data_IF_660038743447
#
_entry.id   IF_660038743447
#
_cell.length_a   1.000
_cell.length_b   1.000
_cell.length_c   1.000
_cell.angle_alpha   90.00
_cell.angle_beta   90.00
_cell.angle_gamma   90.00
#
_symmetry.space_group_name_H-M   'P 1'
#
loop_
_entity.id
_entity.type
_entity.pdbx_description
1 polymer ?
#
# COMPACT_ATOMS: atom_id res chain seq x y z
N UNK A 1 15.56 -31.12 -3.66
CA UNK A 1 15.98 -29.95 -3.73
C UNK A 1 15.04 -29.16 -3.07
N UNK A 2 13.96 -29.05 -1.60
CA UNK A 2 13.17 -27.53 -2.29
C UNK A 2 13.34 -26.45 -2.38
N UNK A 3 13.04 -25.96 -3.36
CA UNK A 3 13.87 -24.16 -3.59
C UNK A 3 12.72 -23.50 -2.96
N UNK A 4 13.64 -22.44 -2.34
CA UNK A 4 12.74 -21.42 -1.27
C UNK A 4 12.97 -20.39 -2.43
N UNK A 5 11.48 -19.84 -2.85
CA UNK A 5 10.83 -18.56 -3.36
C UNK A 5 11.11 -17.96 -2.21
N UNK A 6 11.92 -16.54 -3.61
CA UNK A 6 12.35 -15.11 -3.02
C UNK A 6 10.55 -14.60 -3.77
N UNK A 7 10.06 -14.62 -2.20
CA UNK A 7 8.44 -13.25 -2.96
C UNK A 7 9.52 -11.83 -3.00
N UNK A 8 9.75 -10.74 -3.90
CA UNK A 8 9.96 -9.69 -3.92
C UNK A 8 9.07 -8.87 -4.03
N UNK A 9 8.10 -7.92 -3.29
CA UNK A 9 7.44 -7.15 -2.81
C UNK A 9 7.52 -5.91 -3.67
N UNK A 10 7.08 -5.32 -3.97
CA UNK A 10 7.38 -3.89 -5.03
C UNK A 10 6.73 -3.15 -3.66
N UNK A 11 7.50 -2.85 -2.78
CA UNK A 11 7.31 -1.57 -1.68
C UNK A 11 7.20 -0.39 -2.04
N UNK A 12 6.03 0.14 -2.40
CA UNK A 12 5.80 1.86 -2.69
C UNK A 12 5.42 2.72 -1.48
N UNK A 13 6.32 2.70 -0.73
CA UNK A 13 6.76 2.97 0.14
C UNK A 13 6.91 4.72 0.17
N UNK A 14 5.38 5.73 -0.01
CA UNK A 14 5.89 6.95 -0.17
C UNK A 14 6.78 8.11 1.39
N UNK A 15 7.92 7.97 1.05
CA UNK A 15 8.77 9.36 2.53
C UNK A 15 8.55 10.42 1.94
N UNK A 16 7.63 10.87 2.44
CA UNK A 16 7.86 12.55 2.62
C UNK A 16 8.33 13.14 3.71
N UNK A 17 10.03 13.09 3.24
CA UNK A 17 11.28 13.63 4.17
C UNK A 17 11.24 15.14 3.69
N UNK A 18 10.70 15.79 4.54
CA UNK A 18 10.74 17.43 4.38
C UNK A 18 12.57 17.91 5.06
N UNK A 19 13.36 17.51 4.10
CA UNK A 19 14.91 18.29 4.62
C UNK A 19 14.97 19.65 4.46
N UNK A 20 15.21 20.37 5.20
CA UNK A 20 14.97 22.05 5.06
C UNK A 20 16.92 21.90 4.84
N UNK A 21 17.00 22.98 4.78
CA UNK A 21 18.45 22.99 4.75
C UNK A 21 18.72 23.97 6.10
N UNK A 22 20.15 23.84 6.76
CA UNK A 22 20.27 24.75 7.80
C UNK A 22 21.50 24.47 8.64
N UNK A 23 22.95 24.88 8.05
CA UNK A 23 23.58 25.18 8.95
C UNK A 23 24.56 24.36 9.80
N UNK A 24 25.43 23.98 9.92
CA UNK A 24 26.64 23.56 11.30
C UNK A 24 27.17 24.74 12.16
N UNK A 25 26.86 24.62 13.17
CA UNK A 25 28.76 24.86 13.76
C UNK A 25 28.30 24.00 15.11
N UNK A 26 28.80 23.07 15.56
CA UNK A 26 29.88 22.51 17.22
C UNK A 26 29.36 23.14 18.30
N UNK A 27 29.32 22.06 19.18
CA UNK A 27 29.83 21.28 20.05
C UNK A 27 29.79 22.53 21.59
N UNK A 28 28.84 22.26 22.37
CA UNK A 28 29.51 21.46 23.91
C UNK A 28 28.46 20.76 24.60
N UNK A 29 28.94 19.84 25.33
CA UNK A 29 28.75 18.62 26.33
C UNK A 29 26.99 18.81 26.84
N UNK A 30 26.07 18.40 26.99
CA UNK A 30 25.35 17.95 28.74
C UNK A 30 24.91 16.46 28.19
N UNK A 31 25.15 15.28 29.06
CA UNK A 31 25.03 14.32 29.07
C UNK A 31 22.73 14.53 29.63
N UNK A 32 21.98 13.93 28.77
CA UNK A 32 21.09 14.07 29.49
C UNK A 32 20.31 12.89 28.58
N UNK A 33 19.85 11.28 29.62
CA UNK A 33 18.84 10.57 29.50
C UNK A 33 18.09 10.41 28.29
N UNK A 34 18.66 9.76 27.74
CA UNK A 34 17.73 9.14 26.06
C UNK A 34 15.98 8.69 26.76
N UNK A 35 15.63 8.85 27.39
CA UNK A 35 14.28 8.74 27.45
C UNK A 35 13.87 8.58 25.93
N UNK A 36 14.02 7.72 24.84
CA UNK A 36 13.54 7.93 23.56
C UNK A 36 12.22 7.23 23.99
N UNK A 37 11.35 7.86 24.26
CA UNK A 37 9.53 7.54 23.71
C UNK A 37 9.43 8.16 22.59
N UNK A 38 9.16 6.77 22.07
CA UNK A 38 8.83 7.19 20.82
C UNK A 38 7.28 7.49 20.85
N UNK A 39 7.20 8.43 20.94
CA UNK A 39 5.66 8.54 21.05
C UNK A 39 4.61 8.21 20.13
N UNK A 40 4.08 7.21 20.34
CA UNK A 40 2.96 6.80 19.24
C UNK A 40 2.66 7.74 18.20
N UNK A 41 2.51 7.72 16.47
CA UNK A 41 2.24 8.43 15.93
C UNK A 41 0.39 8.11 15.82
N UNK A 42 0.23 7.87 17.25
CA UNK A 42 -1.11 7.50 17.47
C UNK A 42 -2.04 9.10 16.99
N UNK A 43 -3.25 8.61 16.07
CA UNK A 43 -3.99 9.95 16.31
C UNK A 43 -3.67 10.97 15.00
N UNK A 44 -2.22 10.80 14.62
CA UNK A 44 -1.87 11.67 13.55
C UNK A 44 -2.57 11.63 12.12
N UNK A 45 -3.12 12.70 11.25
CA UNK A 45 -3.89 12.40 10.19
C UNK A 45 -2.89 12.99 8.77
N UNK A 46 -3.09 11.91 7.98
CA UNK A 46 -2.69 12.17 6.64
C UNK A 46 -3.12 13.21 5.86
N UNK A 47 -4.22 13.95 5.95
CA UNK A 47 -5.15 14.91 5.18
C UNK A 47 -6.22 15.47 6.23
N UNK A 48 -6.87 16.61 6.18
CA UNK A 48 -7.87 16.99 6.87
C UNK A 48 -9.56 16.43 6.59
N UNK A 49 -9.07 16.03 5.01
CA UNK A 49 -9.57 15.26 4.45
C UNK A 49 -9.71 14.69 2.99
N UNK A 50 -9.86 13.96 1.96
CA UNK A 50 -10.15 13.09 1.09
C UNK A 50 -10.36 13.87 -0.01
N UNK A 51 -11.16 14.78 -0.11
CA UNK A 51 -10.63 16.19 -1.01
C UNK A 51 -9.53 16.68 -1.06
N UNK A 52 -8.86 16.99 0.06
CA UNK A 52 -7.41 18.22 0.43
C UNK A 52 -6.45 16.82 0.02
N UNK A 53 -6.69 15.37 0.13
CA UNK A 53 -5.42 14.37 -0.15
C UNK A 53 -5.54 14.51 -1.96
N UNK A 54 -6.56 14.27 -2.22
CA UNK A 54 -6.94 13.79 -4.01
C UNK A 54 -5.84 15.44 -4.57
N UNK A 55 -6.19 16.62 -3.82
CA UNK A 55 -6.27 17.77 -4.37
C UNK A 55 -4.05 17.62 -4.65
N UNK A 56 -3.46 17.41 -2.55
CA UNK A 56 -2.14 17.03 -2.72
C UNK A 56 -1.28 16.32 -3.94
N UNK A 57 -2.29 14.62 -4.15
CA UNK A 57 -1.76 14.25 -5.41
C UNK A 57 -1.80 14.66 -6.87
N UNK A 58 -3.12 15.06 -7.27
CA UNK A 58 -2.62 16.39 -7.95
C UNK A 58 -1.68 16.93 -8.01
N UNK A 59 -1.40 18.11 -7.36
CA UNK A 59 -0.56 19.01 -6.96
C UNK A 59 0.69 18.06 -6.87
N UNK A 60 1.07 17.22 -6.93
CA UNK A 60 2.46 16.25 -6.85
C UNK A 60 2.60 15.40 -7.65
N UNK A 61 1.95 15.58 -8.61
CA UNK A 61 1.75 14.91 -10.09
C UNK A 61 2.80 14.52 -10.70
N UNK A 62 2.96 16.02 -11.65
CA UNK A 62 3.69 16.72 -12.06
C UNK A 62 4.27 15.83 -13.78
N UNK A 63 2.94 15.90 -13.93
CA UNK A 63 2.42 15.13 -15.37
C UNK A 63 3.43 13.54 -15.22
N UNK A 64 2.83 13.18 -14.40
CA UNK A 64 3.34 11.33 -14.54
C UNK A 64 2.58 10.58 -14.39
N UNK A 65 0.85 10.95 -14.03
CA UNK A 65 -0.38 10.10 -14.05
C UNK A 65 -0.83 10.35 -15.67
N UNK A 66 -1.74 9.16 -15.97
CA UNK A 66 -2.08 9.39 -16.95
C UNK A 66 -3.64 10.50 -17.03
N UNK A 67 -3.80 10.84 -18.06
CA UNK A 67 -5.08 11.56 -17.85
C UNK A 67 -6.16 10.52 -17.36
N UNK A 68 -6.63 9.45 -17.71
CA UNK A 68 -7.27 8.46 -16.82
C UNK A 68 -8.03 8.90 -15.18
N UNK A 69 -5.96 8.61 -14.84
CA UNK A 69 -5.76 8.33 -13.32
C UNK A 69 -6.36 10.44 -13.03
N UNK A 70 -5.60 11.11 -13.53
CA UNK A 70 -5.48 12.56 -13.60
C UNK A 70 -7.26 12.66 -13.25
N UNK A 71 -8.12 12.68 -14.11
CA UNK A 71 -9.41 13.06 -14.36
C UNK A 71 -10.40 12.08 -13.09
N UNK A 72 -9.81 11.09 -12.43
CA UNK A 72 -10.57 10.52 -11.64
C UNK A 72 -9.88 11.14 -10.08
N UNK A 73 -8.92 11.74 -9.86
CA UNK A 73 -8.02 12.45 -8.53
C UNK A 73 -9.39 13.67 -8.67
N UNK A 74 -9.45 14.82 -9.87
CA UNK A 74 -9.97 15.73 -9.95
C UNK A 74 -11.80 15.28 -9.59
N UNK A 75 -12.14 14.49 -9.84
CA UNK A 75 -13.56 13.97 -9.52
C UNK A 75 -13.51 13.68 -7.70
N UNK A 76 -12.29 13.04 -7.17
CA UNK A 76 -12.02 12.73 -5.79
C UNK A 76 -12.14 13.99 -5.23
N UNK A 77 -11.12 15.15 -6.04
CA UNK A 77 -10.83 16.54 -5.11
C UNK A 77 -12.05 16.91 -4.72
N UNK A 78 -13.16 17.50 -5.66
CA UNK A 78 -14.39 18.19 -5.58
C UNK A 78 -15.53 17.30 -4.96
N UNK A 79 -15.54 16.03 -5.14
CA UNK A 79 -16.78 14.89 -4.63
C UNK A 79 -16.30 13.72 -3.37
N UNK A 80 -14.90 13.92 -3.19
CA UNK A 80 -14.42 13.50 -2.11
C UNK A 80 -14.73 11.98 -1.83
N UNK A 81 -14.42 11.46 -3.28
CA UNK A 81 -14.60 10.03 -3.01
C UNK A 81 -14.35 9.37 -5.11
N UNK A 82 -13.62 8.56 -4.99
CA UNK A 82 -13.36 7.89 -6.27
C UNK A 82 -14.34 6.65 -6.65
N UNK A 83 -15.09 6.62 -7.28
CA UNK A 83 -16.16 5.87 -7.95
C UNK A 83 -15.51 4.41 -8.05
N UNK A 84 -16.45 3.34 -7.94
CA UNK A 84 -15.90 2.17 -8.40
C UNK A 84 -15.56 1.73 -10.10
N UNK A 85 -16.59 2.47 -11.09
CA UNK A 85 -16.17 2.68 -12.35
C UNK A 85 -14.70 2.85 -12.26
N UNK A 86 -14.28 4.38 -11.84
CA UNK A 86 -13.31 4.95 -12.32
C UNK A 86 -11.91 4.00 -11.69
N UNK A 87 -12.41 3.18 -10.41
CA UNK A 87 -11.33 2.32 -9.62
C UNK A 87 -10.99 0.87 -10.50
N UNK A 88 -12.16 0.55 -10.88
CA UNK A 88 -12.16 -0.51 -12.08
C UNK A 88 -11.59 -0.54 -13.15
N UNK A 89 -11.68 0.88 -13.78
CA UNK A 89 -10.92 1.07 -15.08
C UNK A 89 -9.40 1.46 -14.77
N UNK A 90 -9.18 2.15 -13.69
CA UNK A 90 -7.68 2.41 -13.26
C UNK A 90 -6.55 0.58 -13.23
N UNK A 91 -7.46 0.13 -13.15
CA UNK A 91 -7.02 -1.73 -12.80
C UNK A 91 -6.91 -2.16 -13.78
N UNK A 92 -7.81 -2.31 -14.72
CA UNK A 92 -8.04 -2.75 -16.48
C UNK A 92 -6.60 -1.85 -17.22
N UNK A 93 -6.85 -0.41 -17.33
CA UNK A 93 -5.47 0.06 -17.63
C UNK A 93 -3.82 -0.17 -17.10
N UNK A 94 -4.21 -0.32 -16.04
CA UNK A 94 -2.59 -1.23 -15.31
C UNK A 94 -2.11 -2.79 -16.11
N UNK A 95 -3.34 -3.41 -16.17
CA UNK A 95 -3.11 -4.50 -16.73
C UNK A 95 -3.25 -4.61 -18.21
N UNK A 96 -3.74 -3.58 -18.67
CA UNK A 96 -3.26 -3.90 -19.54
C UNK A 96 -2.02 -3.07 -20.87
N UNK A 97 -1.30 -1.78 -19.42
CA UNK A 97 -0.08 -1.49 -19.60
C UNK A 97 1.15 -3.09 -19.50
N UNK A 98 0.84 -3.81 -18.25
CA UNK A 98 1.88 -5.03 -17.75
C UNK A 98 1.73 -6.11 -19.85
N UNK A 99 0.17 -6.32 -19.94
CA UNK A 99 0.27 -7.15 -21.41
C UNK A 99 1.53 -6.08 -22.45
N UNK A 100 1.06 -5.09 -22.96
CA UNK A 100 1.66 -4.33 -23.52
C UNK A 100 3.40 -4.39 -23.52
N UNK A 101 3.91 -4.22 -22.37
CA UNK A 101 5.30 -4.68 -22.09
C UNK A 101 5.41 -6.09 -22.42
N UNK A 102 5.15 -6.81 -22.56
CA UNK A 102 5.42 -8.34 -23.01
C UNK A 102 5.02 -9.14 -21.95
N UNK A 103 4.62 -9.02 -21.12
CA UNK A 103 3.93 -10.14 -19.67
C UNK A 103 2.77 -10.85 -20.26
N UNK A 104 2.72 -12.44 -19.60
CA UNK A 104 1.92 -12.52 -19.07
C UNK A 104 0.70 -11.97 -18.27
N UNK A 105 -0.91 -11.90 -18.98
CA UNK A 105 -1.98 -11.41 -17.92
C UNK A 105 -1.40 -11.40 -16.69
N UNK A 106 -1.95 -10.90 -16.21
CA UNK A 106 -2.10 -10.77 -14.06
C UNK A 106 -3.73 -11.23 -13.67
N UNK A 107 -3.74 -11.92 -12.94
CA UNK A 107 -4.88 -12.59 -12.57
C UNK A 107 -4.64 -11.14 -11.14
N UNK A 108 -5.67 -10.00 -10.90
CA UNK A 108 -5.68 -9.62 -9.68
C UNK A 108 -6.49 -10.46 -8.70
N UNK A 109 -5.56 -10.76 -7.53
CA UNK A 109 -6.72 -10.96 -6.16
C UNK A 109 -7.74 -9.82 -5.76
N UNK A 110 -8.73 -10.33 -5.66
CA UNK A 110 -10.38 -9.25 -5.73
C UNK A 110 -10.72 -9.97 -3.62
N UNK A 111 -10.86 -8.85 -2.68
CA UNK A 111 -11.09 -8.63 -1.91
C UNK A 111 -12.26 -9.12 -1.33
N UNK A 112 -12.95 -8.86 -0.50
CA UNK A 112 -14.65 -8.95 -0.11
C UNK A 112 -15.09 -7.50 -0.39
N UNK A 113 -14.51 -6.69 -0.23
CA UNK A 113 -14.65 -4.92 -0.68
C UNK A 113 -14.13 -4.49 -1.45
N UNK A 114 -13.88 -5.02 -2.55
CA UNK A 114 -13.81 -5.15 -4.13
C UNK A 114 -12.46 -4.29 -4.24
N UNK A 115 -11.69 -4.58 -3.12
CA UNK A 115 -10.42 -4.10 -3.38
C UNK A 115 -9.35 -4.89 -4.20
N UNK A 116 -8.25 -4.32 -5.50
CA UNK A 116 -7.22 -5.44 -6.06
C UNK A 116 -6.45 -5.79 -5.18
N UNK A 117 -5.42 -6.30 -5.36
CA UNK A 117 -4.00 -6.68 -5.25
C UNK A 117 -3.14 -7.17 -6.51
N UNK A 118 -2.08 -6.17 -6.68
CA UNK A 118 -1.09 -7.72 -7.77
C UNK A 118 -0.62 -8.82 -6.70
N UNK A 119 -0.99 -10.24 -7.07
CA UNK A 119 -0.32 -11.23 -6.61
C UNK A 119 0.74 -11.17 -6.48
N UNK A 120 1.69 -12.00 -5.61
CA UNK A 120 2.44 -12.67 -6.09
C UNK A 120 3.05 -12.88 -7.12
N UNK A 121 4.64 -12.78 -7.71
CA UNK A 121 4.94 -13.45 -9.12
C UNK A 121 6.24 -14.26 -8.92
N UNK A 122 6.49 -15.07 -9.49
CA UNK A 122 7.79 -16.02 -9.34
C UNK A 122 8.63 -15.59 -10.78
N UNK A 123 9.75 -15.78 -10.67
CA UNK A 123 10.84 -15.21 -11.20
C UNK A 123 12.04 -16.09 -11.04
N UNK A 124 12.03 -17.49 -10.79
CA UNK A 124 12.23 -18.21 -10.99
C UNK A 124 13.15 -18.90 -12.53
N UNK A 125 14.32 -18.98 -12.10
CA UNK A 125 15.41 -18.80 -13.36
C UNK A 125 15.88 -17.50 -14.36
N UNK A 126 15.00 -16.57 -13.88
CA UNK A 126 14.98 -15.67 -14.48
C UNK A 126 16.46 -14.79 -14.29
N UNK A 127 17.20 -13.66 -15.32
CA UNK A 127 18.21 -12.96 -14.81
C UNK A 127 18.17 -12.01 -14.08
N UNK A 128 19.17 -11.62 -13.54
CA UNK A 128 18.72 -9.98 -12.52
C UNK A 128 18.13 -8.92 -12.99
N UNK A 129 18.93 -9.07 -14.42
CA UNK A 129 18.39 -7.83 -15.09
C UNK A 129 16.98 -8.10 -15.71
N UNK A 130 16.24 -9.10 -15.93
CA UNK A 130 14.96 -9.44 -16.71
C UNK A 130 14.08 -9.31 -15.14
N UNK A 131 14.62 -9.29 -13.89
CA UNK A 131 13.92 -9.06 -12.70
C UNK A 131 14.09 -7.51 -12.59
N UNK A 132 14.84 -6.83 -12.93
CA UNK A 132 14.96 -5.57 -12.74
C UNK A 132 14.29 -5.11 -13.75
N UNK A 133 14.16 -5.07 -15.08
CA UNK A 133 12.92 -4.60 -16.16
C UNK A 133 11.43 -5.06 -15.28
N UNK A 134 11.47 -6.15 -15.11
CA UNK A 134 10.30 -6.09 -14.83
C UNK A 134 9.66 -5.91 -13.45
N UNK A 135 10.51 -5.19 -12.31
CA UNK A 135 9.94 -4.43 -11.61
C UNK A 135 9.86 -3.03 -12.08
N UNK A 136 11.12 -2.68 -12.69
CA UNK A 136 10.64 -1.14 -13.20
C UNK A 136 9.34 -0.90 -13.86
N UNK A 137 8.66 -2.00 -15.17
CA UNK A 137 7.61 -1.81 -15.56
C UNK A 137 6.36 -1.91 -14.96
N UNK A 138 6.85 -2.71 -13.86
CA UNK A 138 5.43 -3.01 -13.33
C UNK A 138 5.16 -1.47 -12.24
N UNK A 139 6.33 -1.10 -11.59
CA UNK A 139 6.56 0.12 -10.64
C UNK A 139 5.39 1.47 -12.19
N UNK A 140 6.48 1.63 -13.07
CA UNK A 140 5.87 2.28 -14.23
C UNK A 140 4.42 2.20 -14.53
N UNK A 141 3.64 1.12 -15.37
CA UNK A 141 2.78 0.85 -15.06
C UNK A 141 1.63 1.30 -13.95
N UNK A 142 2.29 1.14 -12.80
CA UNK A 142 1.07 1.26 -11.68
C UNK A 142 1.19 2.64 -11.28
N UNK A 143 2.37 3.47 -11.40
CA UNK A 143 2.05 4.91 -11.01
C UNK A 143 1.33 5.53 -12.19
N UNK A 144 1.42 5.03 -13.17
CA UNK A 144 0.64 5.87 -14.22
C UNK A 144 -0.46 5.15 -14.25
N UNK A 145 -1.04 4.26 -14.08
CA UNK A 145 -2.62 4.26 -14.01
C UNK A 145 -3.38 4.05 -12.50
N UNK A 146 -2.84 3.71 -11.66
CA UNK A 146 -3.66 3.09 -10.85
C UNK A 146 -3.24 3.69 -8.84
N UNK A 147 -2.04 4.06 -8.74
CA UNK A 147 -1.34 4.24 -7.79
C UNK A 147 -1.95 4.97 -6.58
N UNK A 148 -2.79 6.23 -7.31
CA UNK A 148 -3.39 7.23 -6.27
C UNK A 148 -4.32 6.92 -5.90
N UNK A 149 -5.16 6.43 -7.51
CA UNK A 149 -6.56 6.50 -7.71
C UNK A 149 -6.68 5.31 -5.97
N UNK A 150 -5.99 3.93 -6.24
CA UNK A 150 -6.04 2.76 -5.54
C UNK A 150 -5.82 3.53 -3.99
N UNK A 151 -4.76 4.23 -3.80
CA UNK A 151 -4.82 5.23 -2.32
C UNK A 151 -5.84 5.69 -1.69
N UNK A 152 -6.38 6.28 -2.51
CA UNK A 152 -7.93 7.28 -2.29
C UNK A 152 -8.66 6.39 -2.00
N UNK A 153 -8.89 5.22 -3.07
CA UNK A 153 -10.24 4.07 -2.84
C UNK A 153 -9.80 3.17 -1.60
N UNK A 154 -8.60 3.22 -1.31
CA UNK A 154 -8.47 1.74 -0.13
C UNK A 154 -8.55 3.34 1.39
N UNK A 155 -8.59 4.71 1.30
CA UNK A 155 -8.57 5.62 2.42
C UNK A 155 -10.13 5.58 2.33
N UNK A 156 -11.04 5.75 1.16
CA UNK A 156 -12.34 5.99 1.56
C UNK A 156 -12.73 5.04 2.49
N UNK A 157 -12.73 3.29 1.99
CA UNK A 157 -13.01 2.15 2.89
C UNK A 157 -12.63 1.88 4.01
N UNK A 158 -11.08 1.86 3.97
CA UNK A 158 -10.87 1.48 5.63
C UNK A 158 -10.03 2.45 6.48
N UNK A 159 -10.27 3.58 5.92
CA UNK A 159 -8.95 4.66 6.71
C UNK A 159 -10.00 6.33 6.65
N UNK A 160 -11.48 6.49 7.04
CA UNK A 160 -12.20 7.53 6.55
C UNK A 160 -11.81 8.84 7.65
N UNK A 161 -11.00 8.42 8.61
CA UNK A 161 -10.48 9.23 9.82
C UNK A 161 -9.09 10.17 9.34
N UNK A 162 -8.67 9.39 7.74
CA UNK A 162 -7.11 9.45 7.83
C UNK A 162 -6.13 9.53 8.61
N UNK A 163 -5.96 8.27 9.19
CA UNK A 163 -4.88 8.25 10.14
C UNK A 163 -3.72 7.57 9.45
N UNK A 164 -2.56 8.09 10.10
CA UNK A 164 -1.36 8.03 9.47
C UNK A 164 -0.66 6.76 9.64
N UNK A 165 -0.98 5.84 10.52
CA UNK A 165 -0.56 4.84 11.44
C UNK A 165 -1.92 3.74 10.90
N UNK A 166 -1.54 2.98 9.44
CA UNK A 166 -2.15 2.17 8.79
C UNK A 166 -2.23 0.68 9.90
N UNK A 167 -1.26 0.38 10.83
CA UNK A 167 -1.35 -0.63 11.82
C UNK A 167 -2.54 0.00 12.62
N UNK A 168 -2.80 0.69 12.96
CA UNK A 168 -4.10 1.63 13.77
C UNK A 168 -4.95 1.43 13.43
N UNK A 169 -5.04 1.79 11.74
CA UNK A 169 -6.06 1.24 11.17
C UNK A 169 -6.87 -0.10 10.94
N UNK A 170 -6.09 -1.02 10.60
CA UNK A 170 -6.05 -2.33 10.45
C UNK A 170 -6.63 -2.81 12.16
N UNK A 171 -5.94 -2.52 13.14
CA UNK A 171 -6.02 -3.28 14.40
C UNK A 171 -7.51 -3.16 14.71
N UNK A 172 -8.33 -2.03 14.36
CA UNK A 172 -9.41 -1.30 14.61
C UNK A 172 -10.42 -1.75 13.76
N UNK A 173 -10.12 -2.21 12.28
CA UNK A 173 -10.92 -3.31 11.45
C UNK A 173 -11.25 -4.50 12.51
N UNK A 174 -10.08 -5.15 12.90
CA UNK A 174 -9.72 -6.71 13.32
C UNK A 174 -10.28 -6.65 14.57
N UNK A 175 -10.56 -5.58 15.42
CA UNK A 175 -11.55 -5.35 16.63
C UNK A 175 -12.97 -5.67 16.12
N UNK A 176 -13.02 -4.78 15.18
CA UNK A 176 -14.90 -4.49 15.13
C UNK A 176 -15.57 -5.93 14.04
N UNK A 177 -14.47 -6.59 13.13
CA UNK A 177 -14.94 -7.65 12.77
C UNK A 177 -14.96 -8.87 13.77
N UNK A 178 -14.36 -8.65 14.78
CA UNK A 178 -14.28 -9.81 15.79
C UNK A 178 -13.57 -10.53 15.70
N UNK A 179 -12.27 -10.71 14.94
CA UNK A 179 -11.43 -11.25 14.87
C UNK A 179 -10.60 -11.38 16.08
N UNK A 180 -10.12 -10.05 16.70
CA UNK A 180 -9.01 -9.69 17.79
C UNK A 180 -9.77 -9.19 18.97
N UNK A 181 -9.53 -9.00 19.90
CA UNK A 181 -10.04 -8.78 21.26
C UNK A 181 -10.14 -7.52 21.32
N UNK A 182 -10.82 -6.49 22.14
CA UNK A 182 -11.11 -5.48 22.30
C UNK A 182 -9.52 -4.42 22.34
N UNK A 183 -9.00 -5.09 23.29
CA UNK A 183 -7.64 -4.57 23.76
C UNK A 183 -6.71 -4.86 22.89
N UNK A 184 -6.98 -5.55 21.44
CA UNK A 184 -5.62 -5.49 20.32
C UNK A 184 -5.28 -3.70 20.02
N UNK A 185 -4.29 -3.61 19.60
CA UNK A 185 -3.53 -2.54 19.39
C UNK A 185 -2.24 -3.06 17.98
N UNK A 186 -1.99 -1.87 17.45
CA UNK A 186 -1.07 -1.28 16.21
C UNK A 186 0.00 -1.87 17.13
N UNK A 187 0.43 -2.45 17.84
CA UNK A 187 1.85 -2.76 18.44
C UNK A 187 2.01 -4.32 18.75
N UNK A 188 0.33 -4.62 18.72
CA UNK A 188 0.23 -6.14 19.16
C UNK A 188 0.39 -6.51 17.98
N UNK A 189 -0.50 -6.16 16.22
CA UNK A 189 -0.40 -5.82 15.34
C UNK A 189 1.03 -6.40 14.88
N UNK A 190 1.31 -5.29 15.02
CA UNK A 190 2.93 -5.48 14.30
C UNK A 190 4.11 -6.98 14.89
N UNK A 191 3.56 -7.25 16.55
CA UNK A 191 4.43 -7.99 16.76
C UNK A 191 3.70 -9.77 16.15
N UNK A 192 2.12 -9.15 15.80
CA UNK A 192 2.04 -10.69 14.78
C UNK A 192 2.12 -10.86 13.50
N UNK A 193 2.33 -9.84 12.75
CA UNK A 193 2.96 -9.74 11.68
C UNK A 193 4.15 -10.73 11.21
N UNK A 194 4.95 -9.66 12.51
CA UNK A 194 6.46 -10.35 12.58
C UNK A 194 6.75 -11.74 12.78
N UNK A 195 5.63 -12.41 13.70
CA UNK A 195 5.82 -13.78 13.53
C UNK A 195 5.15 -14.38 12.55
N UNK A 196 6.10 -15.57 12.40
CA UNK A 196 6.23 -16.37 11.17
C UNK A 196 4.50 -17.23 10.79
N UNK A 197 3.50 -17.11 12.19
CA UNK A 197 2.06 -17.80 11.71
C UNK A 197 1.56 -16.44 11.44
N UNK A 198 1.93 -15.46 11.66
CA UNK A 198 0.80 -14.06 11.55
C UNK A 198 -0.36 -14.20 12.33
N UNK A 199 -0.58 -14.81 13.59
CA UNK A 199 -1.49 -15.42 14.45
C UNK A 199 -2.38 -15.43 13.92
N UNK A 200 -2.99 -16.29 12.75
CA UNK A 200 -3.57 -16.44 11.94
C UNK A 200 -4.81 -15.46 11.20
N UNK A 201 -4.13 -14.35 11.00
CA UNK A 201 -4.53 -12.91 10.20
C UNK A 201 -4.02 -13.10 8.44
N UNK A 202 -3.36 -14.16 8.34
CA UNK A 202 -2.92 -14.52 6.82
C UNK A 202 -3.93 -15.96 6.10
N UNK A 203 -4.63 -16.32 6.67
CA UNK A 203 -5.84 -17.70 6.51
C UNK A 203 -7.14 -16.98 6.61
N UNK A 204 -7.69 -15.67 7.32
CA UNK A 204 -8.40 -15.47 7.56
C UNK A 204 -8.91 -14.41 6.28
N UNK A 205 -10.03 -14.56 5.95
CA UNK A 205 -10.52 -13.38 4.41
C UNK A 205 -10.72 -12.26 4.91
N UNK A 206 -11.64 -12.08 6.25
CA UNK A 206 -11.68 -10.60 7.01
C UNK A 206 -10.11 -10.05 7.07
N UNK A 207 -9.36 -10.92 8.13
CA UNK A 207 -8.26 -10.32 8.41
C UNK A 207 -7.59 -9.73 7.44
N UNK A 208 -7.44 -10.50 6.16
CA UNK A 208 -6.70 -10.13 5.03
C UNK A 208 -7.08 -8.62 4.50
N UNK A 209 -8.88 -8.63 4.50
CA UNK A 209 -9.61 -7.75 4.09
C UNK A 209 -9.09 -6.84 4.75
N UNK A 210 -9.00 -6.29 6.08
CA UNK A 210 -8.70 -5.37 6.85
C UNK A 210 -7.67 -4.82 6.71
N UNK A 211 -6.45 -5.76 6.35
CA UNK A 211 -5.17 -5.30 6.17
C UNK A 211 -4.68 -4.89 5.35
N UNK A 212 -4.83 -5.38 4.42
CA UNK A 212 -4.76 -4.86 2.62
C UNK A 212 -5.91 -3.78 2.29
N UNK A 213 -7.31 -3.44 2.88
CA UNK A 213 -7.62 -1.82 3.31
C UNK A 213 -7.01 -0.72 3.93
N UNK A 214 -6.40 -1.36 4.82
CA UNK A 214 -5.87 -0.40 5.86
C UNK A 214 -4.49 0.31 5.12
N UNK A 215 -3.44 -0.60 4.38
CA UNK A 215 -2.43 0.26 3.92
C UNK A 215 -1.32 -1.34 4.03
N UNK A 216 -1.24 -2.15 4.83
CA UNK A 216 -0.68 -3.11 5.60
C UNK A 216 -0.20 -4.27 4.50
N UNK A 217 0.65 -4.61 4.01
CA UNK A 217 1.49 -5.42 3.01
C UNK A 217 1.03 -6.89 3.75
N UNK A 218 0.48 -7.61 3.48
CA UNK A 218 0.29 -9.38 3.74
C UNK A 218 -0.29 -9.75 2.67
N UNK A 219 1.15 -11.25 2.37
CA UNK A 219 0.44 -11.99 1.48
C UNK A 219 -0.46 -12.95 1.62
N UNK A 220 -1.63 -13.68 1.11
CA UNK A 220 -2.56 -14.82 1.89
C UNK A 220 -1.94 -16.17 1.69
N UNK A 221 -2.05 -16.79 2.63
CA UNK A 221 -1.42 -18.35 2.76
C UNK A 221 -1.70 -19.22 1.59
N UNK A 222 -3.06 -18.82 0.83
CA UNK A 222 -3.56 -19.45 -0.59
C UNK A 222 -3.73 -18.29 -1.47
N UNK A 223 -2.35 -17.67 -1.60
CA UNK A 223 -2.30 -16.82 -2.90
C UNK A 223 -2.42 -17.37 -3.94
N UNK A 224 -2.72 -17.28 -5.34
CA UNK A 224 -1.93 -17.82 -6.13
C UNK A 224 -0.77 -16.66 -7.31
N UNK A 225 -0.06 -17.61 -7.27
CA UNK A 225 0.94 -16.87 -7.55
C UNK A 225 1.34 -16.64 -9.37
N UNK A 226 1.66 -15.79 -9.61
CA UNK A 226 1.76 -15.25 -10.88
C UNK A 226 2.72 -15.58 -11.71
N UNK A 227 2.61 -16.02 -13.34
CA UNK A 227 4.03 -16.10 -13.94
C UNK A 227 3.98 -14.97 -15.19
N UNK A 228 4.94 -14.35 -14.59
CA UNK A 228 5.17 -12.83 -15.74
C UNK A 228 5.94 -12.86 -16.85
N UNK A 229 6.68 -14.23 -16.64
CA UNK A 229 7.60 -14.21 -17.79
C UNK A 229 7.26 -15.02 -18.53
N UNK A 230 7.64 -15.36 -20.37
CA UNK A 230 7.19 -16.62 -20.68
C UNK A 230 8.41 -17.07 -20.72
#
# INVERSE_FOLDING_TARGET
MRGKAIAVICCLALLVGCTGCGALKESSRRERQSQQGQSSQQGERIASSLKDYARSLLDSDGGKISDQQKSALEKAASGGKVSQADYERAWADYKQCIIDKGYAEPTFDKYDNGIYALPSYNTDGASKEAIRKLNDDLTSCSMLHVTDINTVYRLQLGNPKLLLNDKEVAADCLRKEGIKPKDYTADKLEKDLESGESAGLRDNRKALTCLVTAGVNVTASDETVWYPLK
#
